data_IF_557216961375
#
_entry.id   IF_557216961375
#
_cell.length_a   1.000
_cell.length_b   1.000
_cell.length_c   1.000
_cell.angle_alpha   90.00
_cell.angle_beta   90.00
_cell.angle_gamma   90.00
#
_symmetry.space_group_name_H-M   'P 1'
#
loop_
_entity.id
_entity.type
_entity.pdbx_description
1 polymer ?
#
# COMPACT_ATOMS: atom_id res chain seq x y z
N UNK A 1 -3.72 -22.48 -27.34
CA UNK A 1 -4.27 -21.78 -26.76
C UNK A 1 -3.94 -22.65 -25.35
N UNK A 2 -2.92 -21.62 -24.85
CA UNK A 2 -2.60 -22.26 -23.22
C UNK A 2 -3.52 -21.72 -21.96
N UNK A 3 -4.03 -22.61 -21.25
CA UNK A 3 -4.37 -22.50 -19.83
C UNK A 3 -3.67 -21.48 -18.74
N UNK A 4 -3.89 -20.71 -17.86
CA UNK A 4 -3.60 -20.32 -16.64
C UNK A 4 -3.94 -20.80 -15.27
N UNK A 5 -3.25 -21.14 -14.79
CA UNK A 5 -3.66 -21.67 -13.20
C UNK A 5 -3.01 -20.31 -12.46
N UNK A 6 -4.36 -19.72 -11.93
CA UNK A 6 -4.96 -19.05 -11.01
C UNK A 6 -5.23 -18.90 -9.85
N UNK A 7 -4.31 -19.44 -8.62
CA UNK A 7 -4.65 -20.09 -7.55
C UNK A 7 -4.88 -18.51 -6.50
N UNK A 8 -6.26 -18.45 -6.05
CA UNK A 8 -6.79 -17.70 -5.57
C UNK A 8 -6.77 -18.15 -3.66
N UNK A 9 -5.72 -17.41 -3.24
CA UNK A 9 -6.07 -17.86 -1.54
C UNK A 9 -6.90 -16.16 -1.18
N UNK A 10 -8.00 -16.27 -0.44
CA UNK A 10 -8.84 -15.59 0.61
C UNK A 10 -8.55 -14.41 0.08
N UNK A 11 -8.87 -13.66 -1.00
CA UNK A 11 -8.79 -12.41 -1.72
C UNK A 11 -7.44 -11.55 -2.05
N UNK A 12 -6.29 -12.31 -2.47
CA UNK A 12 -4.95 -11.42 -2.33
C UNK A 12 -4.43 -12.40 -3.78
N UNK A 13 -4.55 -11.88 -4.50
CA UNK A 13 -3.87 -12.08 -5.89
C UNK A 13 -2.32 -12.28 -6.19
N UNK A 14 -1.56 -13.39 -5.22
CA UNK A 14 -0.24 -13.49 -5.49
C UNK A 14 0.35 -14.03 -7.11
N UNK A 15 0.63 -12.73 -8.27
CA UNK A 15 1.19 -13.34 -9.21
C UNK A 15 2.12 -13.87 -8.97
N UNK A 16 2.56 -15.28 -9.10
CA UNK A 16 3.69 -15.94 -9.95
C UNK A 16 4.08 -15.78 -11.08
N UNK A 17 5.04 -15.50 -11.14
CA UNK A 17 5.69 -14.61 -12.86
C UNK A 17 6.12 -16.37 -13.49
N UNK A 18 5.55 -15.88 -15.15
CA UNK A 18 6.07 -16.63 -15.97
C UNK A 18 5.95 -16.08 -17.14
N UNK A 19 6.70 -14.64 -17.21
CA UNK A 19 7.54 -14.32 -18.08
C UNK A 19 8.78 -13.55 -17.29
N UNK A 20 10.11 -13.74 -17.48
CA UNK A 20 11.20 -12.82 -16.74
C UNK A 20 10.97 -11.34 -17.71
N UNK A 21 10.29 -10.52 -16.67
CA UNK A 21 11.19 -9.17 -16.97
C UNK A 21 12.03 -9.00 -16.05
N UNK A 22 13.24 -8.99 -16.29
CA UNK A 22 14.10 -8.54 -15.20
C UNK A 22 13.97 -6.94 -14.61
N UNK A 23 12.82 -6.96 -13.43
CA UNK A 23 12.57 -5.48 -12.91
C UNK A 23 13.51 -6.16 -11.53
N UNK A 24 14.69 -5.65 -11.60
CA UNK A 24 15.64 -5.63 -10.08
C UNK A 24 14.89 -4.66 -9.50
N UNK A 25 13.96 -3.81 -9.32
CA UNK A 25 13.81 -2.83 -8.43
C UNK A 25 12.10 -2.64 -7.94
N UNK A 26 11.20 -4.07 -8.41
CA UNK A 26 10.27 -3.91 -8.00
C UNK A 26 10.22 -4.24 -5.90
N UNK A 27 10.06 -2.95 -5.42
CA UNK A 27 10.09 -3.11 -4.17
C UNK A 27 8.34 -3.89 -3.17
N UNK A 28 7.19 -3.52 -3.96
CA UNK A 28 5.82 -4.36 -3.25
C UNK A 28 5.24 -4.34 -4.28
N UNK A 29 4.35 -5.53 -4.49
CA UNK A 29 3.28 -5.65 -5.55
C UNK A 29 1.52 -6.15 -4.87
N UNK A 30 0.67 -5.47 -5.54
CA UNK A 30 -0.57 -5.38 -4.60
C UNK A 30 -1.55 -5.34 -5.87
N UNK A 31 -2.93 -6.79 -5.60
CA UNK A 31 -3.71 -6.48 -7.02
C UNK A 31 -5.00 -6.51 -5.95
N UNK A 32 -6.11 -4.94 -5.96
CA UNK A 32 -7.44 -4.94 -5.58
C UNK A 32 -8.37 -5.57 -6.48
N UNK A 33 -8.91 -6.72 -6.24
CA UNK A 33 -9.38 -7.59 -6.81
C UNK A 33 -11.33 -6.62 -7.53
N UNK A 34 -11.62 -6.24 -6.45
CA UNK A 34 -12.72 -5.70 -6.74
C UNK A 34 -12.98 -4.85 -8.12
N UNK A 35 -11.99 -3.89 -8.16
CA UNK A 35 -11.57 -2.65 -8.99
C UNK A 35 -10.54 -3.37 -10.08
N UNK A 36 -10.35 -4.56 -10.21
CA UNK A 36 -9.37 -5.36 -11.13
C UNK A 36 -8.19 -4.85 -11.50
N UNK A 37 -7.16 -4.11 -10.44
CA UNK A 37 -6.29 -3.47 -10.55
C UNK A 37 -5.02 -3.71 -9.77
N UNK A 38 -4.11 -3.72 -10.86
CA UNK A 38 -3.07 -4.29 -10.44
C UNK A 38 -1.76 -3.23 -9.66
N UNK A 39 -0.84 -2.92 -8.43
CA UNK A 39 -0.43 -1.98 -8.04
C UNK A 39 0.90 -2.50 -7.84
N UNK A 40 2.02 -1.70 -8.57
CA UNK A 40 3.39 -2.09 -8.34
C UNK A 40 4.12 -1.00 -7.84
N UNK A 41 5.17 -1.44 -7.18
CA UNK A 41 6.40 -0.08 -6.92
C UNK A 41 7.34 -0.41 -7.08
N UNK A 42 8.38 0.66 -7.73
CA UNK A 42 9.24 0.43 -7.89
C UNK A 42 10.57 1.64 -7.23
N UNK A 43 11.72 1.06 -7.12
CA UNK A 43 12.46 2.24 -6.92
C UNK A 43 13.30 2.46 -8.15
N UNK A 44 13.30 4.10 -8.27
CA UNK A 44 13.86 4.50 -9.33
C UNK A 44 14.52 5.53 -9.05
N UNK A 45 16.17 6.01 -8.95
CA UNK A 45 17.14 6.62 -9.13
C UNK A 45 16.59 7.47 -8.01
N UNK A 46 16.51 6.90 -6.49
CA UNK A 46 16.49 6.96 -5.33
C UNK A 46 14.66 7.70 -4.62
N UNK A 47 13.54 7.26 -5.74
CA UNK A 47 12.61 7.44 -5.68
C UNK A 47 11.55 6.14 -5.53
N UNK A 48 10.48 6.18 -4.99
CA UNK A 48 9.51 5.27 -4.95
C UNK A 48 8.60 5.56 -6.33
N UNK A 49 8.13 4.91 -7.10
CA UNK A 49 7.19 5.04 -8.14
C UNK A 49 6.07 4.06 -7.49
N UNK A 50 4.98 4.69 -7.66
CA UNK A 50 3.55 3.53 -7.91
C UNK A 50 3.07 3.40 -9.16
N UNK A 51 3.07 2.39 -9.75
CA UNK A 51 2.42 2.24 -11.42
C UNK A 51 1.13 1.09 -11.02
N UNK A 52 -0.03 1.56 -11.51
CA UNK A 52 -1.58 1.32 -11.30
C UNK A 52 -1.23 0.61 -13.23
N UNK A 53 -1.79 -0.95 -12.87
CA UNK A 53 -2.56 -1.35 -14.23
C UNK A 53 -3.53 -1.95 -13.61
N UNK A 54 -4.62 -2.09 -14.99
CA UNK A 54 -6.37 -3.04 -15.16
C UNK A 54 -5.59 -4.29 -14.75
N UNK A 55 -6.50 -5.30 -14.98
CA UNK A 55 -6.52 -6.94 -14.56
C UNK A 55 -5.77 -7.23 -16.71
N UNK A 56 -5.59 -6.57 -17.38
CA UNK A 56 -5.58 -6.75 -18.71
C UNK A 56 -4.42 -6.57 -18.64
N UNK A 57 -3.61 -5.70 -17.84
CA UNK A 57 -2.21 -5.83 -18.43
C UNK A 57 -2.00 -4.23 -18.49
N UNK A 58 -2.91 -3.69 -19.01
CA UNK A 58 -3.27 -2.10 -19.58
C UNK A 58 -2.89 -1.19 -18.51
N UNK A 59 -1.55 -0.34 -18.82
CA UNK A 59 -1.26 1.00 -17.99
C UNK A 59 -2.39 1.96 -17.61
N UNK A 60 -2.21 2.04 -16.47
CA UNK A 60 -3.72 3.20 -16.29
C UNK A 60 -2.64 4.49 -15.95
N UNK A 61 -1.62 4.62 -14.78
CA UNK A 61 -1.11 5.93 -14.40
C UNK A 61 -0.06 5.57 -13.41
N UNK A 62 1.11 6.05 -13.48
CA UNK A 62 1.71 6.66 -12.42
C UNK A 62 1.90 7.66 -11.44
N UNK A 63 2.45 7.66 -10.27
CA UNK A 63 3.07 8.79 -9.57
C UNK A 63 4.52 8.44 -8.97
N UNK A 64 5.45 8.74 -8.75
CA UNK A 64 6.78 9.03 -8.22
C UNK A 64 7.14 9.96 -6.98
N UNK A 65 7.52 9.85 -6.00
CA UNK A 65 7.43 10.35 -4.49
C UNK A 65 9.11 10.62 -4.34
N UNK A 66 9.58 11.80 -4.22
CA UNK A 66 10.47 12.26 -4.57
C UNK A 66 10.93 11.75 -2.55
N UNK A 67 12.47 10.97 -2.78
CA UNK A 67 12.96 10.58 -1.44
C UNK A 67 12.40 9.73 -0.43
N UNK A 68 11.65 9.41 -0.85
CA UNK A 68 9.97 8.25 -0.11
C UNK A 68 10.41 7.07 -0.21
N UNK A 69 10.74 6.57 0.83
CA UNK A 69 11.10 5.09 0.71
C UNK A 69 9.76 4.25 1.29
N UNK A 70 8.72 3.18 0.55
CA UNK A 70 7.78 2.71 1.18
C UNK A 70 8.15 1.84 1.82
N UNK A 71 7.11 1.50 2.78
CA UNK A 71 7.83 0.63 3.80
C UNK A 71 6.56 -0.92 3.46
N UNK A 72 5.31 -0.31 3.62
CA UNK A 72 4.07 -0.80 3.11
C UNK A 72 2.97 -0.44 2.06
N UNK A 73 2.10 -1.55 1.85
CA UNK A 73 1.39 -0.91 0.78
C UNK A 73 -0.07 -1.43 1.37
N UNK A 74 -1.25 -1.02 1.52
CA UNK A 74 -2.24 -2.03 2.15
C UNK A 74 -3.48 -1.86 1.19
N UNK A 75 -4.34 -2.41 1.00
CA UNK A 75 -5.43 -2.19 0.14
C UNK A 75 -6.86 -1.80 0.42
N UNK A 76 -7.91 -0.97 0.39
CA UNK A 76 -9.03 -1.46 0.75
C UNK A 76 -9.86 -1.63 -1.01
N UNK A 77 -11.26 -2.07 -0.87
CA UNK A 77 -12.06 -2.39 -2.22
C UNK A 77 -11.68 -0.88 -3.19
N UNK A 78 -11.52 0.40 -2.91
CA UNK A 78 -11.45 1.31 -3.94
C UNK A 78 -9.92 2.13 -3.39
N UNK A 79 -9.53 1.87 -2.65
CA UNK A 79 -8.16 2.51 -2.56
C UNK A 79 -6.84 1.86 -2.17
N UNK A 80 -5.90 2.32 -1.83
CA UNK A 80 -4.76 1.65 -1.50
C UNK A 80 -3.98 2.88 -0.59
N UNK A 81 -3.19 2.29 0.48
CA UNK A 81 -2.64 3.43 1.31
C UNK A 81 -0.85 2.93 1.32
N UNK A 82 -0.27 3.87 1.31
CA UNK A 82 1.77 3.63 1.20
C UNK A 82 1.63 4.00 2.38
N UNK A 83 2.22 3.48 3.37
CA UNK A 83 3.42 3.44 4.60
C UNK A 83 4.60 3.97 4.15
N UNK A 84 5.36 5.08 4.55
CA UNK A 84 6.54 5.12 4.28
C UNK A 84 6.88 6.62 4.69
N UNK A 85 8.39 6.80 4.91
CA UNK A 85 9.27 7.73 4.87
C UNK A 85 10.21 8.31 4.31
N UNK A 86 10.14 9.27 4.62
CA UNK A 86 11.58 10.21 3.46
C UNK A 86 12.53 10.32 4.06
N UNK A 87 13.65 10.85 3.42
CA UNK A 87 14.85 10.74 3.80
C UNK A 87 15.09 11.48 4.87
N UNK A 88 13.99 12.79 5.33
CA UNK A 88 14.62 13.58 6.34
C UNK A 88 14.20 12.72 7.59
N UNK A 89 14.07 12.02 7.72
CA UNK A 89 12.82 11.42 9.01
C UNK A 89 11.61 11.47 9.09
N UNK A 90 10.60 12.07 8.24
CA UNK A 90 9.33 12.20 8.45
C UNK A 90 8.64 11.04 7.69
N UNK A 91 7.74 10.88 8.54
CA UNK A 91 7.06 9.42 7.78
C UNK A 91 5.59 9.84 7.74
N UNK A 92 5.15 9.13 6.93
CA UNK A 92 3.13 9.93 6.13
C UNK A 92 2.99 8.26 5.55
N UNK A 93 1.58 8.30 5.97
CA UNK A 93 0.29 7.54 5.01
C UNK A 93 -0.02 8.65 3.80
N UNK A 94 0.05 7.73 2.65
CA UNK A 94 -0.67 8.94 1.55
C UNK A 94 -1.53 7.78 1.16
N UNK A 95 -2.81 8.13 1.16
CA UNK A 95 -4.31 7.46 0.51
C UNK A 95 -4.18 7.80 -0.89
N UNK A 96 -4.14 6.96 -1.26
CA UNK A 96 -4.41 6.62 -3.24
C UNK A 96 -5.94 6.28 -3.61
N UNK A 97 -6.14 6.52 -4.65
CA UNK A 97 -6.98 5.72 -5.63
C UNK A 97 -6.92 4.50 -6.02
N UNK A 98 -7.33 4.01 -7.13
CA UNK A 98 -6.77 2.81 -7.71
C UNK A 98 -5.83 3.32 -8.98
N UNK A 99 -5.79 4.40 -9.28
CA UNK A 99 -5.09 5.01 -10.77
C UNK A 99 -3.83 5.64 -10.03
N UNK A 100 -3.60 5.71 -8.77
CA UNK A 100 -2.14 6.24 -8.36
C UNK A 100 -2.32 7.67 -7.89
N UNK A 101 -3.89 8.13 -7.89
CA UNK A 101 -3.77 9.62 -7.68
C UNK A 101 -3.97 10.12 -5.85
N UNK A 102 -3.08 10.85 -5.71
CA UNK A 102 -3.15 11.07 -3.97
C UNK A 102 -4.13 11.87 -3.38
N UNK A 103 -4.96 11.08 -2.52
CA UNK A 103 -6.12 11.71 -1.87
C UNK A 103 -5.98 12.31 -0.84
N UNK A 104 -5.56 11.94 0.04
CA UNK A 104 -4.78 12.59 1.10
C UNK A 104 -3.65 11.82 2.14
N UNK A 105 -3.27 12.43 2.85
CA UNK A 105 -1.71 12.36 3.11
C UNK A 105 -1.87 12.65 4.66
N UNK A 106 -1.71 11.83 5.82
CA UNK A 106 -1.08 12.07 7.25
C UNK A 106 0.48 11.89 7.35
N UNK A 107 0.50 12.80 8.45
CA UNK A 107 1.48 12.17 9.29
C UNK A 107 1.69 11.36 10.21
N UNK A 108 3.11 10.58 10.23
CA UNK A 108 2.90 9.69 11.35
C UNK A 108 4.00 10.45 12.56
N UNK A 109 3.47 11.17 13.54
CA UNK A 109 4.79 10.89 14.49
C UNK A 109 5.10 9.68 15.12
N UNK A 110 6.30 9.71 14.81
CA UNK A 110 7.21 8.43 15.69
C UNK A 110 7.70 8.70 16.87
N UNK A 111 7.72 10.16 17.20
CA UNK A 111 8.44 10.68 18.55
C UNK A 111 8.08 9.94 19.48
N UNK A 112 7.04 9.02 19.90
CA UNK A 112 7.01 8.36 20.87
C UNK A 112 7.16 6.75 20.33
N UNK A 113 8.60 6.15 20.61
CA UNK A 113 8.83 5.17 19.96
C UNK A 113 7.85 3.72 20.99
N UNK A 114 7.26 3.17 19.88
CA UNK A 114 6.78 1.99 20.57
C UNK A 114 7.46 0.62 19.67
N UNK A 115 7.43 -0.50 20.25
CA UNK A 115 8.52 -1.70 19.72
C UNK A 115 7.84 -1.98 18.04
N UNK A 116 6.60 -1.75 17.89
CA UNK A 116 6.09 -2.40 16.83
C UNK A 116 4.90 -1.61 16.58
N UNK A 117 4.67 -1.58 15.27
CA UNK A 117 3.12 -0.99 14.81
C UNK A 117 2.43 -1.43 13.82
N UNK A 118 0.96 -1.83 13.69
CA UNK A 118 0.56 -2.74 12.49
C UNK A 118 -0.61 -1.48 12.29
N UNK A 119 -0.88 -1.51 10.71
CA UNK A 119 -1.67 -1.15 10.24
C UNK A 119 -3.23 -1.39 10.26
N UNK A 120 -4.60 -1.53 10.54
CA UNK A 120 -5.55 -1.96 10.39
C UNK A 120 -6.44 -1.62 9.84
N UNK A 121 -6.89 -2.05 8.77
CA UNK A 121 -7.88 -1.46 8.17
C UNK A 121 -9.06 -2.14 8.80
N UNK A 122 -10.34 -1.61 8.84
CA UNK A 122 -11.60 -1.81 9.64
C UNK A 122 -13.12 -1.27 8.32
N UNK A 123 -14.01 -1.56 8.91
CA UNK A 123 -15.46 -0.81 8.58
C UNK A 123 -15.50 0.74 8.64
N UNK A 124 -14.80 0.61 9.84
CA UNK A 124 -15.10 2.20 10.61
C UNK A 124 -14.21 3.05 9.73
N UNK A 125 -12.87 2.76 9.90
CA UNK A 125 -11.29 3.07 9.11
C UNK A 125 -10.36 2.92 9.02
N UNK A 126 -9.53 3.36 9.24
CA UNK A 126 -7.74 2.95 9.20
C UNK A 126 -6.95 3.36 10.05
N UNK A 127 -6.75 2.54 10.90
CA UNK A 127 -6.12 2.39 12.24
C UNK A 127 -4.51 2.29 12.50
N UNK A 128 -3.82 3.00 12.96
CA UNK A 128 -2.17 2.99 13.52
C UNK A 128 -2.66 2.00 14.97
N UNK A 129 -2.69 0.83 15.29
CA UNK A 129 -2.23 0.08 16.47
C UNK A 129 -0.77 -0.11 16.76
N UNK A 130 -0.20 0.26 18.30
CA UNK A 130 0.92 0.67 18.72
C UNK A 130 0.89 -0.69 20.01
N UNK A 131 1.66 -1.92 19.65
CA UNK A 131 2.05 -2.76 20.13
C UNK A 131 3.21 -2.66 21.12
N UNK A 132 3.01 -3.36 22.34
CA UNK A 132 4.58 -3.37 23.05
C UNK A 132 4.28 -4.98 23.71
N UNK A 133 5.05 -5.77 23.64
CA UNK A 133 5.33 -7.06 24.05
C UNK A 133 4.73 -7.51 25.26
N UNK A 134 5.24 -6.36 26.01
CA UNK A 134 4.49 -6.54 27.66
C UNK A 134 2.73 -6.30 27.71
N UNK A 135 2.55 -5.52 27.02
CA UNK A 135 1.04 -5.00 27.02
C UNK A 135 0.05 -5.00 26.03
N UNK A 136 0.69 -5.81 25.06
CA UNK A 136 -0.50 -5.99 23.49
C UNK A 136 -0.53 -4.71 22.84
N UNK A 137 -1.99 -4.52 22.26
CA UNK A 137 -2.03 -3.33 22.08
C UNK A 137 -2.66 -2.20 22.63
N UNK A 138 -1.69 -1.29 23.41
CA UNK A 138 -2.05 -0.43 24.14
C UNK A 138 -2.48 1.48 23.96
N UNK A 139 -2.19 1.40 22.34
CA UNK A 139 -2.98 2.92 21.83
C UNK A 139 -3.02 2.03 20.44
N UNK A 140 -4.31 2.91 20.12
CA UNK A 140 -4.88 2.78 18.63
C UNK A 140 -5.20 4.40 18.14
N UNK A 141 -4.64 5.06 17.01
CA UNK A 141 -4.40 6.04 16.40
C UNK A 141 -5.73 5.96 15.42
N UNK A 142 -6.95 6.69 14.94
CA UNK A 142 -7.25 6.75 13.95
C UNK A 142 -6.96 7.76 12.93
N UNK A 143 -6.10 7.13 11.68
CA UNK A 143 -5.32 8.23 10.91
C UNK A 143 -6.45 8.67 9.41
N UNK A 144 -7.40 7.82 9.30
CA UNK A 144 -8.63 8.26 7.93
C UNK A 144 -10.05 7.52 8.71
N UNK A 145 -10.71 8.18 8.62
CA UNK A 145 -12.50 7.92 8.65
C UNK A 145 -12.93 7.37 7.54
N UNK A 146 -13.67 6.70 7.26
CA UNK A 146 -14.61 6.15 6.24
C UNK A 146 -15.74 7.05 6.02
N UNK A 147 -15.74 8.38 6.02
CA UNK A 147 -16.95 8.86 5.66
C UNK A 147 -18.12 7.89 5.04
N UNK A 148 -19.06 7.56 6.17
CA UNK A 148 -20.68 7.06 5.60
C UNK A 148 -21.09 7.99 4.57
N UNK A 149 -20.63 7.75 3.72
CA UNK A 149 -21.79 8.07 2.30
C UNK A 149 -23.65 7.87 3.02
N UNK A 150 -24.05 8.75 3.21
CA UNK A 150 -25.15 9.07 3.49
C UNK A 150 -25.95 8.69 2.47
#
# INVERSE_FOLDING_TARGET
MNNYDISLFDNNLILKWTKQIQLNNITNALFLSKTKTLIITNNINNNETINTYDYKGDFLKSITISNFKIDEIIANNDSFFVQGKYDNGISKILKLDNKAKILSEEIIDYTNYYEQQKFIVSKDGYFLCYYNSKNGIFKISEIFKNNKSS
#
